data_IF_617938078222
#
_entry.id   IF_617938078222
#
_cell.length_a   1.000
_cell.length_b   1.000
_cell.length_c   1.000
_cell.angle_alpha   90.00
_cell.angle_beta   90.00
_cell.angle_gamma   90.00
#
_symmetry.space_group_name_H-M   'P 1'
#
loop_
_entity.id
_entity.type
_entity.pdbx_description
1 polymer ?
#
# COMPACT_ATOMS: atom_id res chain seq x y z
N UNK A 1 9.89 -0.38 18.69
CA UNK A 1 8.76 -0.37 17.74
C UNK A 1 7.11 -0.19 18.24
N UNK A 2 6.65 -0.09 18.89
CA UNK A 2 5.46 0.62 19.39
C UNK A 2 5.21 1.97 19.47
N UNK A 3 6.55 2.61 19.87
CA UNK A 3 6.31 4.38 19.82
C UNK A 3 6.69 4.70 18.87
N UNK A 4 7.21 3.61 17.91
CA UNK A 4 7.89 4.46 16.39
C UNK A 4 6.96 4.21 15.20
N UNK A 5 6.03 3.11 15.41
CA UNK A 5 4.90 3.00 14.87
C UNK A 5 3.29 3.20 14.91
N UNK A 6 2.58 4.39 14.55
CA UNK A 6 1.50 4.76 15.35
C UNK A 6 0.43 3.56 14.69
N UNK A 7 -0.61 3.21 15.64
CA UNK A 7 -1.42 2.12 15.37
C UNK A 7 -2.90 2.56 15.32
N UNK A 8 -3.65 2.13 15.23
CA UNK A 8 -5.09 2.68 15.10
C UNK A 8 -5.73 3.23 13.89
N UNK A 9 -7.43 3.31 14.07
CA UNK A 9 -8.03 3.96 12.91
C UNK A 9 -7.72 5.07 12.09
N UNK A 10 -7.29 5.67 13.18
CA UNK A 10 -7.39 7.34 13.66
C UNK A 10 -5.93 7.98 13.65
N UNK A 11 -4.71 7.00 13.64
CA UNK A 11 -3.11 6.72 13.96
C UNK A 11 -2.81 8.07 12.76
N UNK A 12 -1.88 8.76 13.34
CA UNK A 12 -1.32 10.05 12.30
C UNK A 12 0.28 9.98 12.98
N UNK A 13 1.45 10.43 11.76
CA UNK A 13 2.20 10.83 12.17
C UNK A 13 2.42 12.57 11.91
N UNK A 14 2.88 12.83 13.32
CA UNK A 14 3.03 14.49 13.87
C UNK A 14 4.47 14.71 12.69
N UNK A 15 5.32 13.93 13.04
CA UNK A 15 6.76 14.40 11.91
C UNK A 15 6.85 14.04 10.98
N UNK A 16 5.73 13.32 9.91
CA UNK A 16 5.73 13.24 8.71
C UNK A 16 4.49 14.04 8.12
N UNK A 17 4.36 15.20 8.00
CA UNK A 17 2.92 15.57 7.78
C UNK A 17 3.12 15.85 5.63
N UNK A 18 2.82 15.13 5.03
CA UNK A 18 2.60 15.29 3.76
C UNK A 18 2.11 16.40 3.00
N UNK A 19 2.85 17.70 2.45
CA UNK A 19 2.74 18.55 1.62
C UNK A 19 1.81 18.08 0.28
N UNK A 20 0.73 18.63 -0.32
CA UNK A 20 0.28 18.06 -1.68
C UNK A 20 1.18 17.83 -2.42
N UNK A 21 1.96 18.45 -2.63
CA UNK A 21 3.04 18.05 -2.99
C UNK A 21 4.07 16.47 -3.13
N UNK A 22 4.36 16.72 -1.75
CA UNK A 22 4.67 15.42 -1.42
C UNK A 22 3.74 13.66 -1.63
N UNK A 23 2.71 13.97 -1.22
CA UNK A 23 1.65 13.27 -1.29
C UNK A 23 1.13 12.94 -2.76
N UNK A 24 1.52 14.04 -3.88
CA UNK A 24 1.10 13.35 -5.44
C UNK A 24 2.44 12.47 -5.49
N UNK A 25 3.51 13.16 -5.29
CA UNK A 25 5.05 12.30 -4.98
C UNK A 25 5.02 10.85 -4.79
N UNK A 26 4.08 10.14 -3.94
CA UNK A 26 4.24 9.04 -2.97
C UNK A 26 3.17 8.59 -4.06
N UNK A 27 2.25 9.06 -4.61
CA UNK A 27 1.27 8.22 -5.07
C UNK A 27 2.03 8.04 -6.67
N UNK A 28 2.84 8.70 -7.11
CA UNK A 28 3.68 8.57 -8.89
C UNK A 28 4.94 7.80 -8.20
N UNK A 29 5.29 7.69 -7.62
CA UNK A 29 6.82 7.57 -7.31
C UNK A 29 6.70 5.84 -5.96
N UNK A 30 5.64 5.69 -5.18
CA UNK A 30 5.66 4.65 -4.03
C UNK A 30 7.08 4.76 -3.51
N UNK A 31 7.59 3.37 -3.00
CA UNK A 31 8.56 3.10 -2.19
C UNK A 31 9.96 3.97 -1.93
N UNK A 32 10.07 4.15 -3.35
CA UNK A 32 11.07 5.42 -3.94
C UNK A 32 11.30 6.36 -3.93
N UNK A 33 9.89 7.00 -3.55
CA UNK A 33 10.07 8.55 -2.66
C UNK A 33 10.39 8.25 -1.46
N UNK A 34 9.91 7.33 -0.77
CA UNK A 34 10.44 7.32 0.57
C UNK A 34 12.22 7.09 0.88
N UNK A 35 12.69 6.06 -0.07
CA UNK A 35 14.03 5.54 0.19
C UNK A 35 14.71 7.41 -0.53
N UNK A 36 14.07 7.66 -1.14
CA UNK A 36 14.83 9.30 -1.64
C UNK A 36 14.96 10.08 -0.57
N UNK A 37 14.19 9.75 0.63
CA UNK A 37 13.92 10.91 1.88
C UNK A 37 14.49 10.25 3.11
N UNK A 38 15.00 9.06 2.66
CA UNK A 38 15.93 8.57 3.61
C UNK A 38 15.51 7.35 4.59
N UNK A 39 14.50 6.81 4.10
CA UNK A 39 13.16 5.68 4.82
C UNK A 39 14.03 4.59 4.19
N UNK A 40 15.32 4.09 3.91
CA UNK A 40 15.37 2.93 3.38
C UNK A 40 16.51 3.38 2.12
N UNK A 41 17.00 2.31 1.59
CA UNK A 41 17.95 2.51 0.41
C UNK A 41 17.58 1.61 -0.93
N UNK A 42 18.24 1.65 -1.70
CA UNK A 42 17.93 1.12 -2.86
C UNK A 42 18.08 -0.29 -2.95
N UNK A 43 18.80 -1.03 -2.48
CA UNK A 43 18.35 -2.11 -1.63
C UNK A 43 17.69 -2.95 -1.10
N UNK A 44 16.43 -2.20 -0.53
CA UNK A 44 15.13 -2.57 -0.05
C UNK A 44 14.25 -2.64 -1.55
N UNK A 45 14.14 -1.49 -2.50
CA UNK A 45 13.67 -1.41 -3.73
C UNK A 45 13.91 -2.74 -4.80
N UNK A 46 15.29 -2.80 -4.42
CA UNK A 46 15.41 -4.60 -5.28
C UNK A 46 14.94 -6.19 -4.84
N UNK A 47 13.99 -5.76 -4.02
CA UNK A 47 13.41 -6.90 -2.67
C UNK A 47 11.88 -6.60 -3.05
N UNK A 48 11.56 -5.43 -3.67
CA UNK A 48 9.97 -4.87 -3.34
C UNK A 48 9.36 -5.33 -4.48
N UNK A 49 8.52 -6.18 -5.05
CA UNK A 49 7.66 -6.17 -6.32
C UNK A 49 7.23 -4.60 -6.97
N UNK A 50 7.75 -5.01 -8.17
CA UNK A 50 7.98 -3.54 -9.48
C UNK A 50 8.66 -2.60 -8.35
N UNK A 51 9.44 -2.93 -8.28
CA UNK A 51 10.68 -2.31 -7.66
C UNK A 51 9.82 -0.78 -6.33
N UNK A 52 8.45 -1.31 -5.93
CA UNK A 52 7.74 -0.70 -5.20
C UNK A 52 6.91 0.65 -6.01
N UNK A 53 6.86 0.23 -6.81
CA UNK A 53 5.87 1.56 -7.60
C UNK A 53 5.41 0.66 -9.05
N UNK A 54 4.16 0.88 -8.78
CA UNK A 54 3.39 0.38 -10.06
C UNK A 54 3.34 1.57 -10.90
N UNK A 55 3.55 1.04 -12.20
CA UNK A 55 2.98 1.92 -13.57
C UNK A 55 1.74 2.55 -13.64
N UNK A 56 1.72 3.46 -14.22
CA UNK A 56 0.59 3.86 -14.91
C UNK A 56 -0.59 5.04 -13.82
N UNK A 57 0.39 4.67 -12.29
CA UNK A 57 -0.55 6.00 -11.25
C UNK A 57 -0.86 7.34 -11.97
N UNK A 58 -2.29 7.22 -11.90
CA UNK A 58 -2.96 9.12 -11.95
C UNK A 58 -3.18 9.26 -10.59
N UNK A 59 -2.75 10.12 -9.49
CA UNK A 59 -2.97 10.72 -8.51
C UNK A 59 -4.03 12.02 -8.79
N UNK A 60 -4.70 12.68 -10.24
CA UNK A 60 -6.03 13.34 -10.43
C UNK A 60 -7.09 12.23 -10.78
N UNK A 61 -7.24 11.13 -10.76
CA UNK A 61 -8.81 10.36 -10.64
C UNK A 61 -8.65 10.24 -9.34
N UNK A 62 -7.71 10.70 -8.23
CA UNK A 62 -8.34 10.49 -6.77
C UNK A 62 -8.76 11.23 -6.08
N UNK A 63 -10.01 11.57 -5.51
CA UNK A 63 -11.15 12.45 -4.70
C UNK A 63 -10.25 13.27 -3.60
N UNK A 64 -11.23 14.14 -3.91
CA UNK A 64 -10.34 15.24 -2.60
C UNK A 64 -10.10 14.65 -1.21
N UNK A 65 -11.56 13.80 -0.78
CA UNK A 65 -10.82 13.21 0.60
C UNK A 65 -9.96 12.03 0.41
N UNK A 66 -10.37 11.21 -0.60
CA UNK A 66 -9.19 10.41 -0.46
C UNK A 66 -7.69 10.55 -0.23
N UNK A 67 -7.16 12.03 -0.73
CA UNK A 67 -6.42 12.76 -0.83
C UNK A 67 -5.81 13.27 0.77
N UNK A 68 -6.87 13.86 1.13
CA UNK A 68 -7.54 14.67 2.97
C UNK A 68 -6.85 12.96 4.03
N UNK A 69 -7.66 12.31 3.54
CA UNK A 69 -7.92 10.84 4.38
C UNK A 69 -6.09 10.17 4.28
N UNK A 70 -5.27 9.96 3.40
CA UNK A 70 -4.02 9.38 2.83
C UNK A 70 -2.93 10.55 4.09
N UNK A 71 -3.39 11.77 3.03
CA UNK A 71 -2.26 12.44 3.93
C UNK A 71 -1.48 12.68 5.21
N UNK A 72 -2.61 12.27 5.95
CA UNK A 72 -1.52 11.97 7.61
C UNK A 72 -1.15 10.70 8.63
N UNK A 73 -1.52 9.97 6.84
CA UNK A 73 -1.50 8.47 7.31
C UNK A 73 -0.02 7.22 7.07
N UNK A 74 0.30 8.48 6.45
CA UNK A 74 2.16 7.84 6.14
C UNK A 74 2.73 7.36 7.18
N UNK A 75 3.32 5.95 6.55
CA UNK A 75 4.32 5.57 8.10
C UNK A 75 3.18 4.90 9.17
N UNK A 76 1.61 4.81 9.08
CA UNK A 76 1.41 4.37 10.01
C UNK A 76 0.45 2.95 9.71
N UNK A 77 0.51 1.81 11.02
CA UNK A 77 0.22 0.40 10.74
C UNK A 77 -1.11 0.40 10.25
N UNK A 78 -2.65 1.11 10.82
CA UNK A 78 -3.42 0.78 11.06
C UNK A 78 -4.33 -0.02 12.05
N UNK A 79 -5.42 -0.69 11.73
CA UNK A 79 -6.44 -1.25 12.63
C UNK A 79 -6.82 -2.85 11.98
N UNK A 80 -7.60 -3.25 12.67
CA UNK A 80 -7.92 -4.96 12.00
C UNK A 80 -7.49 -5.95 11.83
N UNK A 81 -6.92 -6.65 10.66
CA UNK A 81 -6.20 -7.46 10.20
C UNK A 81 -4.48 -6.50 10.23
N UNK A 82 -4.26 -5.43 10.08
CA UNK A 82 -3.12 -5.02 10.22
C UNK A 82 -2.36 -5.26 11.22
N UNK A 83 -1.25 -5.85 11.27
CA UNK A 83 0.20 -5.97 12.57
C UNK A 83 1.65 -5.64 11.90
N UNK A 84 2.62 -5.39 13.12
CA UNK A 84 3.84 -5.99 12.55
C UNK A 84 4.12 -6.47 13.65
N UNK A 85 4.79 -7.55 13.36
CA UNK A 85 5.19 -8.86 14.36
C UNK A 85 6.69 -8.91 14.47
N UNK A 86 6.96 -9.32 15.63
CA UNK A 86 8.57 -9.32 15.68
C UNK A 86 8.49 -11.10 15.30
N UNK A 87 9.21 -12.14 14.79
CA UNK A 87 9.04 -13.07 14.66
C UNK A 87 10.35 -13.87 14.27
N UNK A 88 10.56 -15.30 14.82
CA UNK A 88 11.63 -16.08 14.30
C UNK A 88 11.40 -17.38 13.40
N UNK A 89 12.02 -17.73 12.68
CA UNK A 89 12.19 -19.12 11.68
C UNK A 89 12.05 -20.21 12.13
N UNK A 90 11.56 -20.53 12.81
CA UNK A 90 11.07 -22.01 13.79
C UNK A 90 11.36 -23.03 13.12
N UNK A 91 11.24 -23.12 11.62
CA UNK A 91 10.96 -24.43 11.04
C UNK A 91 11.31 -24.03 9.14
N UNK A 92 12.03 -24.96 8.39
CA UNK A 92 11.90 -24.30 6.72
C UNK A 92 11.45 -25.98 6.70
N UNK A 93 11.12 -26.00 5.51
CA UNK A 93 10.09 -26.75 4.93
C UNK A 93 11.33 -27.25 3.55
N UNK A 94 11.25 -25.72 2.75
CA UNK A 94 12.23 -26.28 1.63
C UNK A 94 13.61 -25.40 1.85
N UNK A 95 14.55 -25.84 1.85
CA UNK A 95 16.01 -25.36 1.67
C UNK A 95 16.63 -24.97 1.12
N UNK A 96 16.01 -25.13 -0.39
CA UNK A 96 16.55 -24.13 -1.38
C UNK A 96 15.85 -22.98 -2.01
N UNK A 97 14.26 -22.66 -1.60
CA UNK A 97 13.77 -21.53 -1.40
C UNK A 97 13.99 -20.79 -0.31
N UNK A 98 14.07 -21.57 1.04
CA UNK A 98 14.72 -20.53 2.16
C UNK A 98 15.66 -19.76 1.61
N UNK A 99 16.64 -20.72 0.97
CA UNK A 99 18.28 -20.06 0.87
C UNK A 99 18.06 -18.48 -0.15
N UNK A 100 17.01 -18.94 -1.01
CA UNK A 100 16.98 -18.10 -2.05
C UNK A 100 16.16 -16.44 -1.76
N UNK A 101 15.70 -16.88 -0.38
CA UNK A 101 15.17 -15.74 0.32
C UNK A 101 15.85 -15.09 1.49
N UNK A 102 16.81 -15.98 1.85
CA UNK A 102 18.14 -15.48 2.75
C UNK A 102 17.05 -15.96 4.43
N UNK A 103 16.49 -16.73 4.04
CA UNK A 103 15.83 -17.17 5.33
C UNK A 103 16.41 -18.24 6.00
N UNK A 104 16.98 -18.45 7.41
CA UNK A 104 18.03 -19.27 8.35
C UNK A 104 16.98 -19.74 9.51
N UNK A 105 17.25 -21.18 9.91
CA UNK A 105 16.43 -21.44 11.14
C UNK A 105 16.76 -20.67 12.28
N UNK A 106 16.37 -20.65 13.45
CA UNK A 106 16.42 -19.19 14.28
C UNK A 106 16.72 -17.71 13.74
N UNK A 107 16.42 -17.51 12.27
CA UNK A 107 16.37 -16.09 12.38
C UNK A 107 15.28 -15.20 12.69
N UNK A 108 15.83 -14.24 13.31
CA UNK A 108 14.37 -13.33 13.62
C UNK A 108 14.25 -12.33 12.55
N UNK A 109 12.97 -12.35 12.33
CA UNK A 109 12.28 -11.59 11.38
C UNK A 109 11.15 -10.69 11.55
N UNK A 110 10.61 -9.57 10.94
CA UNK A 110 9.76 -8.81 10.80
C UNK A 110 8.85 -8.74 9.83
N UNK A 111 7.73 -9.05 10.16
CA UNK A 111 6.25 -9.06 9.23
C UNK A 111 5.65 -8.19 9.67
N UNK A 112 5.54 -7.22 8.59
CA UNK A 112 4.41 -5.82 8.27
C UNK A 112 3.66 -6.23 7.49
N UNK A 113 2.23 -5.92 8.22
CA UNK A 113 0.83 -6.50 7.45
C UNK A 113 0.11 -5.20 7.35
N UNK A 114 0.57 -3.88 6.40
CA UNK A 114 -0.76 -2.92 6.09
C UNK A 114 -0.10 -2.47 4.57
N UNK A 115 -1.65 -1.05 4.56
CA UNK A 115 -1.54 -0.93 3.10
C UNK A 115 -2.00 0.41 2.83
N UNK A 116 -2.60 1.17 2.16
CA UNK A 116 -3.07 2.59 1.24
C UNK A 116 -3.78 2.89 2.84
N UNK A 117 -3.92 2.54 3.71
CA UNK A 117 -4.33 3.38 4.84
C UNK A 117 -6.37 3.46 4.46
N UNK A 118 -6.39 5.23 4.97
CA UNK A 118 -8.22 5.41 4.85
C UNK A 118 -8.13 6.22 2.88
N UNK A 119 -6.81 6.11 2.54
CA UNK A 119 -6.84 6.82 1.10
C UNK A 119 -7.63 5.39 -0.13
N UNK A 120 -6.76 4.49 -0.27
CA UNK A 120 -7.33 3.33 -1.19
C UNK A 120 -8.40 2.95 -0.70
N UNK A 121 -9.33 2.68 0.92
CA UNK A 121 -10.56 2.54 1.01
C UNK A 121 -11.38 3.58 0.61
N UNK A 122 -10.75 5.34 0.58
CA UNK A 122 -11.65 5.64 -0.13
C UNK A 122 -11.82 5.91 -1.86
N UNK A 123 -10.70 5.32 -2.25
CA UNK A 123 -10.39 5.07 -3.54
C UNK A 123 -11.20 4.19 -4.02
N UNK A 124 -11.68 2.99 -3.03
CA UNK A 124 -12.75 1.55 -3.51
C UNK A 124 -13.82 1.69 -3.69
N UNK A 125 -14.14 3.24 -2.71
CA UNK A 125 -16.00 3.47 -2.32
C UNK A 125 -15.86 4.75 -3.32
N UNK A 126 -15.20 5.20 -4.07
CA UNK A 126 -15.20 6.30 -4.84
C UNK A 126 -15.61 5.50 -6.36
N UNK A 127 -15.28 4.42 -6.11
CA UNK A 127 -14.97 3.56 -7.70
C UNK A 127 -16.69 2.96 -7.50
N UNK A 128 -17.30 2.06 -6.36
CA UNK A 128 -18.11 1.21 -6.25
C UNK A 128 -19.28 1.36 -6.97
N UNK A 129 -19.90 2.39 -6.73
CA UNK A 129 -21.02 2.93 -7.81
C UNK A 129 -20.65 2.92 -9.44
N UNK A 130 -19.79 3.52 -9.86
CA UNK A 130 -18.85 3.42 -10.90
C UNK A 130 -18.77 1.90 -11.93
N UNK A 131 -18.36 0.74 -11.06
CA UNK A 131 -18.33 0.01 -11.21
C UNK A 131 -20.01 -0.99 -11.45
N UNK A 132 -20.54 -0.93 -10.66
CA UNK A 132 -21.96 -1.34 -10.39
C UNK A 132 -22.49 -1.27 -11.77
N UNK A 133 -22.65 0.19 -12.10
CA UNK A 133 -23.00 0.67 -13.47
C UNK A 133 -22.49 0.21 -14.55
N UNK A 134 -21.40 -0.06 -14.45
CA UNK A 134 -20.18 -0.30 -15.40
C UNK A 134 -21.05 -1.88 -15.96
N UNK A 135 -20.93 -2.62 -14.60
CA UNK A 135 -21.27 -4.27 -14.76
C UNK A 135 -22.38 -4.45 -15.23
N UNK A 136 -23.69 -3.31 -15.38
CA UNK A 136 -24.56 -3.73 -15.73
C UNK A 136 -24.89 -3.38 -17.30
N UNK A 137 -24.09 -1.71 -18.03
CA UNK A 137 -23.98 -1.79 -19.02
C UNK A 137 -23.15 -3.09 -20.18
N UNK A 138 -22.42 -3.72 -19.25
CA UNK A 138 -21.68 -4.28 -19.96
C UNK A 138 -22.03 -5.95 -20.02
N UNK A 139 -23.17 -5.69 -19.09
CA UNK A 139 -23.78 -7.29 -19.22
C UNK A 139 -23.39 -8.45 -18.31
N UNK A 140 -22.67 -7.98 -17.43
CA UNK A 140 -22.20 -9.01 -16.58
C UNK A 140 -22.45 -9.14 -15.31
N UNK A 141 -23.22 -10.35 -15.48
CA UNK A 141 -24.12 -10.79 -14.29
C UNK A 141 -23.15 -11.02 -13.09
N UNK A 142 -23.29 -10.43 -12.07
CA UNK A 142 -22.51 -10.54 -10.47
C UNK A 142 -23.62 -11.30 -9.88
N UNK A 143 -23.18 -12.71 -9.02
CA UNK A 143 -23.72 -13.07 -7.97
C UNK A 143 -23.25 -12.56 -6.87
N UNK A 144 -22.99 -11.51 -6.65
CA UNK A 144 -22.43 -10.15 -5.45
C UNK A 144 -22.14 -9.71 -6.09
N UNK A 145 -23.17 -8.22 -5.54
CA UNK A 145 -22.40 -6.84 -5.64
C UNK A 145 -20.98 -6.32 -5.44
N UNK A 146 -20.43 -6.90 -4.35
CA UNK A 146 -18.92 -6.79 -3.59
C UNK A 146 -18.12 -6.84 -5.00
N UNK A 147 -18.57 -7.65 -6.00
CA UNK A 147 -17.54 -8.29 -7.33
C UNK A 147 -17.74 -7.63 -8.39
N UNK A 148 -18.67 -6.28 -8.29
CA UNK A 148 -18.68 -5.68 -9.30
C UNK A 148 -17.25 -4.86 -10.25
N UNK A 149 -17.98 -5.18 -11.40
CA UNK A 149 -16.44 -5.15 -12.12
C UNK A 149 -16.58 -4.25 -13.81
N UNK A 150 -15.70 -4.05 -14.28
CA UNK A 150 -15.41 -3.49 -15.24
C UNK A 150 -14.96 -4.43 -16.66
N UNK A 151 -15.07 -4.33 -17.95
CA UNK A 151 -13.65 -5.09 -18.72
C UNK A 151 -12.66 -3.73 -18.62
N UNK A 152 -11.41 -4.65 -18.67
CA UNK A 152 -10.38 -3.82 -18.01
C UNK A 152 -9.92 -2.86 -19.22
N UNK A 153 -10.34 -2.77 -20.27
CA UNK A 153 -9.76 -1.68 -21.18
C UNK A 153 -10.72 -1.20 -21.64
N UNK A 154 -11.99 -1.03 -20.59
CA UNK A 154 -13.01 -0.24 -20.46
C UNK A 154 -12.54 1.53 -20.01
N UNK A 155 -13.25 2.41 -20.23
CA UNK A 155 -13.18 4.00 -18.98
C UNK A 155 -12.83 4.06 -18.09
N UNK A 156 -14.25 2.54 -17.12
CA UNK A 156 -14.29 2.90 -16.55
C UNK A 156 -13.31 1.87 -15.76
N UNK A 157 -12.51 0.92 -16.38
CA UNK A 157 -11.76 -0.09 -15.83
C UNK A 157 -10.08 0.46 -15.78
N UNK A 158 -9.93 1.38 -16.68
CA UNK A 158 -8.70 1.99 -16.66
C UNK A 158 -8.56 3.07 -15.91
N UNK A 159 -9.55 3.92 -15.52
CA UNK A 159 -9.53 5.01 -14.76
C UNK A 159 -9.46 4.22 -13.12
N UNK A 160 -10.10 2.87 -12.92
CA UNK A 160 -9.94 2.36 -11.54
C UNK A 160 -8.43 1.84 -11.30
N UNK A 161 -7.90 1.30 -12.75
CA UNK A 161 -6.80 1.23 -12.72
C UNK A 161 -5.55 1.97 -11.83
N UNK A 162 -5.46 2.51 -13.06
CA UNK A 162 -4.87 4.15 -12.57
C UNK A 162 -4.80 5.07 -11.51
N UNK A 163 -6.31 4.56 -10.88
CA UNK A 163 -6.52 5.10 -9.31
C UNK A 163 -5.72 4.17 -8.34
N UNK A 164 -6.65 2.61 -8.63
CA UNK A 164 -5.68 1.79 -7.87
C UNK A 164 -4.35 1.54 -8.01
N UNK A 165 -3.57 1.90 -9.25
CA UNK A 165 -1.96 2.06 -9.05
C UNK A 165 -1.61 3.00 -7.79
N UNK A 166 -2.47 4.17 -8.30
CA UNK A 166 -1.47 5.46 -7.03
C UNK A 166 -2.18 4.87 -5.53
N UNK A 167 -2.90 4.49 -4.91
CA UNK A 167 -3.25 3.73 -3.48
C UNK A 167 -2.23 2.63 -3.25
N UNK A 168 -2.00 1.78 -4.42
CA UNK A 168 -0.73 0.70 -4.17
C UNK A 168 0.78 1.52 -4.08
N UNK A 169 0.67 2.37 -4.65
CA UNK A 169 2.03 3.36 -4.36
C UNK A 169 1.81 3.84 -2.92
N UNK A 170 1.14 4.52 -2.69
CA UNK A 170 0.74 4.98 -1.29
C UNK A 170 0.97 3.52 0.04
N UNK A 171 0.91 2.90 -0.73
CA UNK A 171 0.92 1.59 0.52
C UNK A 171 2.66 0.63 0.23
N UNK A 172 3.00 0.46 -0.84
CA UNK A 172 4.56 0.67 -0.66
C UNK A 172 4.90 1.48 -0.29
N UNK A 173 4.99 2.93 -0.14
CA UNK A 173 5.77 4.28 0.58
C UNK A 173 5.28 3.89 1.85
N UNK A 174 4.27 3.64 2.05
CA UNK A 174 3.99 3.26 3.90
C UNK A 174 4.41 2.05 4.46
N UNK A 175 4.28 1.28 3.90
CA UNK A 175 5.16 -0.18 4.44
C UNK A 175 6.52 0.12 4.46
N UNK A 176 7.46 0.82 3.54
CA UNK A 176 8.58 1.53 3.70
C UNK A 176 9.32 2.03 4.40
N UNK A 177 8.01 3.17 4.65
CA UNK A 177 8.64 4.19 6.19
C UNK A 177 8.44 3.45 7.65
N UNK A 178 7.48 2.82 7.67
CA UNK A 178 7.54 1.73 8.81
C UNK A 178 8.65 0.70 8.76
N UNK A 179 9.19 0.11 7.83
CA UNK A 179 10.11 -1.09 7.83
C UNK A 179 11.37 0.11 8.54
N UNK A 180 11.39 1.47 7.93
CA UNK A 180 12.40 2.14 8.38
C UNK A 180 12.78 2.37 9.72
N UNK A 181 11.12 3.05 10.17
CA UNK A 181 11.33 2.93 11.65
C UNK A 181 11.02 1.76 12.71
N UNK A 182 10.72 0.47 12.29
CA UNK A 182 10.63 -0.71 13.11
C UNK A 182 12.41 -0.85 13.32
N UNK A 183 13.40 -0.63 12.04
CA UNK A 183 14.94 -0.77 12.13
C UNK A 183 15.76 0.31 13.21
N UNK A 184 14.87 1.77 13.07
CA UNK A 184 15.38 2.56 14.23
C UNK A 184 15.02 2.11 15.98
N UNK A 185 14.61 1.16 15.99
CA UNK A 185 13.96 0.83 16.82
C UNK A 185 14.26 -0.06 17.84
#
# INVERSE_FOLDING_TARGET
MYHNVPTGVGARRRDLQLSSRDLRAVLERGAAWAVARGYGTEADLERVEERGCLPGADPDLLSARALERGRPQLGTLGSGNHFAELQYVSEIYDAPVAAAFGLRLDQVTIMLHSGSRGLGHQVCQDHLRVMVDASRRYGIALPDRQLCCAPLESPEGRRYLAAMSAAANFAFANRQVMAHWVRES
#
